data_IF_327847111887
#
_entry.id   IF_327847111887
#
_cell.length_a   1.000
_cell.length_b   1.000
_cell.length_c   1.000
_cell.angle_alpha   90.00
_cell.angle_beta   90.00
_cell.angle_gamma   90.00
#
_symmetry.space_group_name_H-M   'P 1'
#
loop_
_entity.id
_entity.type
_entity.pdbx_description
1 polymer ?
#
# COMPACT_ATOMS: atom_id res chain seq x y z
N UNK A 1 -55.17 11.00 -33.20
CA UNK A 1 -54.82 12.67 -33.66
C UNK A 1 -53.28 13.36 -32.90
N UNK A 2 -52.89 13.34 -34.34
CA UNK A 2 -51.94 14.21 -34.41
C UNK A 2 -51.86 15.36 -34.12
N UNK A 3 -50.84 15.90 -33.63
CA UNK A 3 -49.53 17.25 -34.82
C UNK A 3 -48.14 16.74 -34.43
N UNK A 4 -47.67 16.92 -35.72
CA UNK A 4 -46.66 17.89 -36.66
C UNK A 4 -46.10 18.66 -36.14
N UNK A 5 -44.73 18.41 -36.07
CA UNK A 5 -43.59 18.62 -37.00
C UNK A 5 -43.53 20.24 -37.74
N UNK A 6 -42.40 20.74 -36.75
CA UNK A 6 -42.17 21.98 -37.38
C UNK A 6 -40.04 21.69 -37.46
N UNK A 7 -40.33 21.65 -38.13
CA UNK A 7 -38.41 22.06 -38.71
C UNK A 7 -38.17 23.59 -39.14
N UNK A 8 -36.88 24.18 -38.09
CA UNK A 8 -36.12 25.27 -39.12
C UNK A 8 -34.71 25.32 -38.71
N UNK A 9 -34.43 25.12 -39.91
CA UNK A 9 -32.73 25.50 -39.92
C UNK A 9 -31.89 26.88 -40.32
N UNK A 10 -30.81 27.30 -39.35
CA UNK A 10 -30.29 28.23 -40.31
C UNK A 10 -30.29 29.25 -39.13
N UNK A 11 -29.27 29.67 -38.56
CA UNK A 11 -28.36 31.02 -38.97
C UNK A 11 -27.22 30.81 -38.15
N UNK A 12 -26.16 30.58 -39.15
CA UNK A 12 -24.88 31.11 -39.31
C UNK A 12 -24.41 32.14 -38.72
N UNK A 13 -23.43 32.16 -37.39
CA UNK A 13 -22.58 33.49 -37.28
C UNK A 13 -21.29 33.00 -35.96
N UNK A 14 -20.31 33.06 -37.18
CA UNK A 14 -18.79 33.00 -36.57
C UNK A 14 -18.75 34.34 -35.53
N UNK A 15 -17.78 34.43 -34.49
CA UNK A 15 -16.79 34.96 -34.71
C UNK A 15 -15.53 34.82 -34.20
N UNK A 16 -14.46 35.12 -34.68
CA UNK A 16 -12.93 35.53 -34.40
C UNK A 16 -12.24 34.69 -32.84
N UNK A 17 -11.13 34.16 -33.77
CA UNK A 17 -9.57 34.55 -33.26
C UNK A 17 -9.10 33.85 -31.98
N UNK A 18 -7.55 33.48 -31.84
CA UNK A 18 -6.56 33.11 -32.69
C UNK A 18 -6.05 32.46 -32.13
N UNK A 19 -5.25 31.72 -32.75
CA UNK A 19 -4.52 30.40 -32.59
C UNK A 19 -2.29 30.99 -31.57
N UNK A 20 -2.81 30.86 -31.05
CA UNK A 20 -0.82 30.69 -30.31
C UNK A 20 -0.29 29.49 -31.02
N UNK A 21 0.56 29.25 -31.76
CA UNK A 21 1.98 28.47 -31.98
C UNK A 21 2.80 28.82 -30.89
N UNK A 22 2.43 27.87 -29.65
CA UNK A 22 3.92 27.61 -29.04
C UNK A 22 4.00 26.04 -28.84
N UNK A 23 5.25 25.58 -29.94
CA UNK A 23 5.96 24.72 -29.74
C UNK A 23 6.56 24.42 -28.08
N UNK A 24 6.06 23.65 -27.67
CA UNK A 24 7.17 23.18 -26.40
C UNK A 24 7.40 21.46 -26.38
N UNK A 25 8.23 20.98 -27.37
CA UNK A 25 8.95 19.99 -27.40
C UNK A 25 10.23 19.73 -26.24
N UNK A 26 9.77 19.44 -24.74
CA UNK A 26 10.02 19.72 -23.80
C UNK A 26 10.71 17.92 -23.46
N UNK A 27 11.59 17.95 -24.04
CA UNK A 27 12.37 16.15 -24.04
C UNK A 27 13.11 16.61 -23.00
N UNK A 28 12.56 16.12 -21.28
CA UNK A 28 13.32 16.37 -20.04
C UNK A 28 13.84 14.62 -20.43
N UNK A 29 14.95 13.89 -20.87
CA UNK A 29 15.33 13.03 -21.27
C UNK A 29 16.23 13.13 -19.17
N UNK A 30 15.80 12.44 -18.04
CA UNK A 30 16.33 12.38 -16.95
C UNK A 30 17.70 11.21 -17.23
N UNK A 31 18.31 11.55 -16.94
CA UNK A 31 19.52 10.60 -16.84
C UNK A 31 19.16 9.77 -15.73
N UNK A 32 19.26 8.44 -15.51
CA UNK A 32 18.86 7.01 -14.50
C UNK A 32 20.57 7.08 -13.58
N UNK A 33 20.69 7.99 -12.90
CA UNK A 33 21.65 7.57 -11.72
C UNK A 33 22.11 5.87 -11.61
N UNK A 34 23.35 5.52 -12.17
CA UNK A 34 23.16 4.35 -11.83
C UNK A 34 24.13 3.85 -10.30
N UNK A 35 23.19 2.95 -9.82
CA UNK A 35 23.14 2.24 -8.09
C UNK A 35 24.55 1.28 -8.48
N UNK A 36 25.75 2.08 -7.48
CA UNK A 36 27.03 1.29 -7.60
C UNK A 36 26.29 0.38 -5.94
N UNK A 37 26.68 -1.13 -6.15
CA UNK A 37 26.60 -1.69 -4.84
C UNK A 37 27.59 -1.93 -3.90
N UNK A 38 28.05 -0.82 -3.12
CA UNK A 38 28.75 -0.41 -1.86
C UNK A 38 28.51 -1.65 -0.58
N UNK A 39 29.13 -2.47 -0.24
CA UNK A 39 29.60 -3.20 1.27
C UNK A 39 28.56 -4.00 1.65
N UNK A 40 29.10 -4.69 1.35
CA UNK A 40 29.15 -6.02 2.38
C UNK A 40 29.86 -5.70 3.43
N UNK A 41 28.63 -5.33 4.30
CA UNK A 41 29.08 -5.30 6.01
C UNK A 41 27.88 -6.82 6.51
N UNK A 42 29.09 -8.09 6.68
CA UNK A 42 28.48 -9.23 7.34
C UNK A 42 28.36 -8.86 8.96
N UNK A 43 27.49 -8.64 9.41
CA UNK A 43 26.47 -8.49 10.50
C UNK A 43 26.57 -9.99 11.25
N UNK A 44 27.75 -10.59 11.97
CA UNK A 44 27.92 -11.92 12.37
C UNK A 44 26.40 -12.24 13.17
N UNK A 45 25.84 -12.58 13.21
CA UNK A 45 24.60 -13.35 13.43
C UNK A 45 24.91 -14.07 14.98
N UNK A 46 24.88 -13.69 16.21
CA UNK A 46 25.49 -14.04 17.03
C UNK A 46 24.01 -15.30 17.59
N UNK A 47 24.50 -16.42 17.41
CA UNK A 47 23.83 -17.50 17.91
C UNK A 47 23.55 -17.69 19.35
N UNK A 48 22.47 -17.07 20.35
CA UNK A 48 22.12 -17.14 21.28
C UNK A 48 21.43 -18.86 22.10
N UNK A 49 23.04 -19.58 22.29
CA UNK A 49 22.89 -20.67 23.10
C UNK A 49 22.39 -20.18 24.47
N UNK A 50 20.90 -20.81 24.84
CA UNK A 50 20.59 -20.63 26.74
C UNK A 50 20.93 -22.14 27.13
N UNK A 51 21.35 -22.70 28.34
CA UNK A 51 21.47 -23.60 28.84
C UNK A 51 20.05 -24.07 29.51
N UNK A 52 19.56 -24.83 29.81
CA UNK A 52 18.51 -25.49 30.40
C UNK A 52 19.49 -25.22 31.90
N UNK A 53 18.46 -24.95 33.17
CA UNK A 53 18.80 -24.84 33.98
C UNK A 53 18.01 -26.71 34.53
N UNK A 54 19.19 -27.28 35.20
CA UNK A 54 18.50 -28.91 35.96
C UNK A 54 19.02 -28.75 37.54
N UNK A 55 18.04 -28.80 38.25
CA UNK A 55 18.28 -28.21 39.86
C UNK A 55 18.36 -29.76 40.09
N UNK A 56 18.69 -30.38 40.96
CA UNK A 56 19.00 -31.46 41.49
C UNK A 56 19.92 -31.58 42.60
N UNK A 57 19.67 -31.75 44.65
CA UNK A 57 19.92 -31.55 45.39
C UNK A 57 19.67 -32.64 45.87
N UNK A 58 20.76 -33.74 46.23
CA UNK A 58 20.95 -34.78 47.62
C UNK A 58 22.07 -35.82 47.59
N UNK A 59 22.64 -35.37 48.47
CA UNK A 59 23.01 -36.31 49.90
C UNK A 59 23.72 -37.79 49.51
N UNK A 60 24.58 -37.62 50.57
CA UNK A 60 25.41 -39.25 50.91
C UNK A 60 27.01 -39.10 50.66
N UNK A 61 27.72 -38.56 51.89
CA UNK A 61 28.05 -39.84 52.83
C UNK A 61 29.19 -41.02 52.44
N UNK A 62 30.61 -40.78 53.28
CA UNK A 62 31.52 -42.06 53.55
C UNK A 62 32.28 -42.45 53.05
N UNK A 63 33.92 -42.31 52.81
CA UNK A 63 34.65 -42.96 52.66
C UNK A 63 35.04 -44.33 51.21
N UNK A 64 36.22 -43.93 50.96
CA UNK A 64 36.86 -45.54 50.61
C UNK A 64 38.27 -45.17 49.88
N UNK A 65 39.42 -44.89 50.25
CA UNK A 65 40.45 -44.54 49.34
C UNK A 65 41.14 -46.02 48.25
N UNK A 66 40.77 -45.61 47.23
CA UNK A 66 41.31 -46.20 46.23
C UNK A 66 42.30 -45.26 45.17
N UNK A 67 43.87 -45.78 45.95
CA UNK A 67 44.40 -45.22 44.03
C UNK A 67 44.58 -46.06 42.95
N UNK A 68 43.84 -44.84 41.93
CA UNK A 68 43.93 -45.58 40.87
C UNK A 68 44.51 -44.54 39.86
N UNK A 69 46.02 -44.33 39.77
CA UNK A 69 46.81 -43.79 39.08
C UNK A 69 46.28 -44.14 37.12
N UNK A 70 45.66 -42.79 36.78
CA UNK A 70 45.54 -43.08 34.96
C UNK A 70 45.21 -41.54 34.78
N UNK A 71 46.34 -41.03 34.18
CA UNK A 71 46.43 -40.20 33.21
C UNK A 71 45.60 -38.94 33.75
N UNK A 72 46.40 -38.25 34.31
CA UNK A 72 45.94 -35.99 34.51
C UNK A 72 45.73 -35.55 32.41
N UNK A 73 44.94 -35.95 32.25
CA UNK A 73 44.48 -35.08 31.56
C UNK A 73 44.23 -34.00 32.58
N UNK A 74 45.04 -32.74 32.00
CA UNK A 74 44.76 -31.60 32.88
C UNK A 74 43.65 -31.00 31.42
N UNK A 75 42.40 -30.86 32.09
CA UNK A 75 40.98 -30.62 31.47
C UNK A 75 41.87 -29.19 31.49
N UNK A 76 41.77 -28.26 30.37
CA UNK A 76 42.07 -26.87 30.01
C UNK A 76 41.04 -26.15 30.88
N UNK A 77 41.30 -25.41 31.69
CA UNK A 77 40.59 -24.38 32.67
C UNK A 77 39.44 -23.70 31.97
N UNK A 78 38.43 -23.72 32.47
CA UNK A 78 37.31 -23.43 31.99
C UNK A 78 37.44 -21.94 32.27
N UNK A 79 37.11 -21.19 30.50
CA UNK A 79 37.12 -19.88 30.61
C UNK A 79 36.33 -19.31 31.47
N UNK A 80 37.09 -18.55 32.09
CA UNK A 80 36.33 -17.43 33.37
C UNK A 80 35.47 -16.58 32.66
N UNK A 81 33.92 -16.67 32.36
CA UNK A 81 33.11 -16.23 32.37
C UNK A 81 33.41 -14.82 33.41
N UNK A 82 34.50 -13.47 32.38
CA UNK A 82 34.31 -11.96 33.41
C UNK A 82 33.16 -11.55 33.05
N UNK A 83 32.45 -11.11 33.42
CA UNK A 83 31.59 -10.21 33.37
C UNK A 83 31.65 -9.23 32.32
N UNK A 84 31.14 -8.71 31.57
CA UNK A 84 31.04 -6.92 30.84
C UNK A 84 31.55 -6.34 32.14
N UNK A 85 32.60 -5.34 31.93
CA UNK A 85 32.15 -4.34 32.97
C UNK A 85 31.19 -3.70 32.90
N UNK A 86 30.46 -3.14 33.90
CA UNK A 86 29.06 -3.04 33.82
C UNK A 86 29.31 -1.27 33.45
N UNK A 87 30.48 -0.61 33.58
CA UNK A 87 30.78 0.70 32.93
C UNK A 87 31.99 0.39 31.73
N UNK A 88 31.43 1.17 30.95
CA UNK A 88 32.55 1.62 29.75
C UNK A 88 33.59 2.32 30.28
N UNK A 89 34.95 2.03 30.20
CA UNK A 89 36.07 2.62 30.03
C UNK A 89 36.30 4.39 29.89
N UNK A 90 36.15 4.87 30.77
CA UNK A 90 36.33 6.65 30.32
C UNK A 90 36.30 7.26 31.05
N UNK A 91 36.47 8.63 31.30
CA UNK A 91 36.86 9.75 32.32
C UNK A 91 35.00 10.05 32.33
N UNK A 92 34.50 10.14 31.44
CA UNK A 92 32.82 10.62 31.50
C UNK A 92 32.06 9.76 31.79
N UNK A 93 31.60 8.05 31.62
CA UNK A 93 31.04 7.21 32.83
C UNK A 93 31.51 6.82 34.30
N UNK A 94 32.97 7.39 34.22
CA UNK A 94 33.56 7.63 36.19
C UNK A 94 32.71 8.25 36.85
N UNK A 95 32.55 9.48 36.36
CA UNK A 95 31.86 10.44 36.42
C UNK A 95 30.51 10.97 36.41
N UNK A 96 29.68 10.18 36.08
CA UNK A 96 28.17 10.06 36.12
C UNK A 96 27.78 8.75 36.64
N UNK A 97 27.94 7.75 36.46
CA UNK A 97 28.21 6.43 36.92
C UNK A 97 29.05 5.95 38.10
N UNK A 98 28.19 5.11 39.09
CA UNK A 98 29.22 4.40 39.78
C UNK A 98 29.85 3.27 39.13
N UNK A 99 30.45 2.11 40.10
CA UNK A 99 30.86 1.14 39.42
C UNK A 99 30.26 -0.41 39.03
N UNK A 100 28.86 -0.01 39.69
CA UNK A 100 27.69 -0.44 39.61
C UNK A 100 26.69 -0.19 38.20
N UNK A 101 27.24 0.86 37.48
CA UNK A 101 26.54 1.18 36.28
C UNK A 101 25.48 2.02 36.88
N UNK A 102 24.77 2.41 38.06
CA UNK A 102 24.16 3.09 38.65
C UNK A 102 24.34 4.86 38.07
N UNK A 103 23.46 5.63 38.29
CA UNK A 103 23.76 6.61 38.06
C UNK A 103 24.10 7.54 39.84
N UNK A 104 24.88 8.48 39.24
CA UNK A 104 25.48 8.31 40.82
C UNK A 104 24.02 9.70 41.86
N UNK A 105 23.65 10.29 40.86
CA UNK A 105 22.75 11.42 41.27
C UNK A 105 21.35 10.81 40.85
N UNK A 106 20.17 10.59 41.21
CA UNK A 106 18.81 10.39 40.84
C UNK A 106 18.36 11.31 40.21
N UNK A 107 18.89 12.76 40.47
CA UNK A 107 18.58 13.75 39.50
C UNK A 107 18.84 13.80 37.83
N UNK A 108 20.13 13.20 38.00
CA UNK A 108 20.72 13.15 36.79
C UNK A 108 20.09 11.75 35.99
N UNK A 109 19.91 10.75 36.65
CA UNK A 109 19.09 9.65 35.81
C UNK A 109 17.53 9.67 35.43
N UNK A 110 16.90 10.81 36.14
CA UNK A 110 15.45 11.32 35.87
C UNK A 110 16.05 11.95 34.35
N UNK A 111 16.74 12.99 34.62
CA UNK A 111 16.88 13.94 33.28
C UNK A 111 17.23 12.90 32.46
N UNK A 112 17.91 11.87 32.10
CA UNK A 112 18.84 11.32 30.93
C UNK A 112 17.75 10.66 30.77
N UNK A 113 16.75 9.65 31.97
CA UNK A 113 15.41 9.01 31.19
C UNK A 113 14.51 9.90 30.33
N UNK A 114 14.34 10.80 30.95
CA UNK A 114 13.61 12.15 30.55
C UNK A 114 13.93 12.35 29.13
N UNK A 115 15.15 12.59 28.59
CA UNK A 115 15.88 13.17 27.37
C UNK A 115 15.15 11.66 26.56
N UNK A 116 16.00 10.64 26.95
CA UNK A 116 15.80 9.54 25.89
C UNK A 116 14.34 9.15 25.98
N UNK A 117 13.46 9.11 26.93
CA UNK A 117 11.55 9.12 26.27
C UNK A 117 11.49 10.43 25.76
N UNK A 118 11.96 11.32 25.53
CA UNK A 118 11.63 12.66 24.78
C UNK A 118 12.12 12.22 23.54
N UNK A 119 13.03 11.81 23.26
CA UNK A 119 13.84 11.25 22.18
C UNK A 119 12.80 10.41 21.36
N UNK A 120 12.97 9.24 22.08
CA UNK A 120 11.73 7.99 21.31
C UNK A 120 10.41 8.77 20.80
N UNK A 121 10.18 9.38 21.56
CA UNK A 121 8.48 9.89 21.07
C UNK A 121 8.92 11.20 20.19
N UNK A 122 9.63 11.81 19.61
CA UNK A 122 10.16 12.73 18.49
C UNK A 122 10.47 11.42 17.48
N UNK A 123 11.06 10.76 17.46
CA UNK A 123 11.30 9.72 16.65
C UNK A 123 10.66 9.28 16.18
N UNK A 124 9.27 8.49 17.03
CA UNK A 124 8.07 7.89 16.50
C UNK A 124 7.54 9.11 15.91
N UNK A 125 6.80 9.78 16.39
CA UNK A 125 6.20 11.07 15.82
C UNK A 125 7.03 11.43 14.33
N UNK A 126 8.10 11.33 14.06
CA UNK A 126 8.62 11.78 13.23
C UNK A 126 8.44 10.62 11.79
N UNK A 127 8.46 9.32 12.47
CA UNK A 127 8.11 7.88 11.30
C UNK A 127 6.87 8.38 11.41
N UNK A 128 5.75 8.87 11.96
CA UNK A 128 4.23 8.59 11.36
C UNK A 128 4.12 9.64 10.55
N UNK A 129 4.84 10.48 10.77
CA UNK A 129 5.22 12.02 9.63
C UNK A 129 5.51 11.42 8.35
N UNK A 130 6.76 10.81 8.28
CA UNK A 130 7.32 10.06 7.17
C UNK A 130 5.99 9.13 6.61
N UNK A 131 5.60 8.71 7.26
CA UNK A 131 4.34 7.44 6.66
C UNK A 131 3.19 8.45 5.71
N UNK A 132 2.78 9.71 6.42
CA UNK A 132 2.09 10.70 6.28
C UNK A 132 1.94 11.04 4.46
N UNK A 133 3.99 11.99 4.95
CA UNK A 133 4.46 12.03 3.49
C UNK A 133 4.10 11.11 2.39
N UNK A 134 4.59 9.91 2.48
CA UNK A 134 4.70 9.13 1.50
C UNK A 134 3.42 8.64 1.29
N UNK A 135 2.18 8.19 2.32
CA UNK A 135 0.84 8.13 1.86
C UNK A 135 0.56 9.67 0.90
N UNK A 136 0.92 10.87 0.95
CA UNK A 136 0.48 11.69 0.53
C UNK A 136 1.16 11.98 -1.28
N UNK A 137 2.70 11.81 -1.23
CA UNK A 137 3.49 11.45 -2.25
C UNK A 137 3.02 10.50 -3.24
N UNK A 138 2.23 9.25 -2.85
CA UNK A 138 1.86 8.18 -3.32
C UNK A 138 0.47 8.93 -3.98
N UNK A 139 -0.33 9.25 -3.34
CA UNK A 139 -1.66 10.03 -3.73
C UNK A 139 -1.58 10.85 -4.90
N UNK A 140 -0.90 11.44 -4.61
CA UNK A 140 -0.42 12.81 -5.68
C UNK A 140 0.36 12.24 -7.15
N UNK A 141 1.07 11.42 -6.74
CA UNK A 141 1.71 10.69 -8.14
C UNK A 141 1.03 9.60 -8.66
N UNK A 142 -0.40 9.14 -8.10
CA UNK A 142 -1.21 8.25 -8.80
C UNK A 142 -2.11 9.31 -9.41
N UNK A 143 -2.77 10.54 -8.99
CA UNK A 143 -3.59 11.41 -9.47
C UNK A 143 -2.83 12.00 -11.00
N UNK A 144 -1.31 12.41 -11.52
CA UNK A 144 -0.91 12.70 -12.09
C UNK A 144 -1.07 11.44 -12.79
N UNK A 145 -0.01 10.20 -13.24
CA UNK A 145 -0.64 9.15 -13.82
C UNK A 145 -1.77 8.92 -14.11
N UNK A 146 -3.05 9.54 -13.04
CA UNK A 146 -4.45 9.12 -14.05
C UNK A 146 -4.55 10.18 -14.88
N UNK A 147 -4.61 10.80 -14.24
CA UNK A 147 -4.98 12.37 -15.46
C UNK A 147 -3.98 12.08 -16.46
N UNK A 148 -3.13 11.99 -16.79
CA UNK A 148 -1.93 11.73 -17.67
C UNK A 148 -2.91 10.37 -18.75
N UNK A 149 -3.34 9.38 -18.09
CA UNK A 149 -4.13 7.99 -18.97
C UNK A 149 -5.21 8.73 -18.88
N UNK A 150 -5.89 9.63 -18.50
CA UNK A 150 -7.17 9.71 -18.77
C UNK A 150 -7.04 10.95 -20.22
N UNK A 151 -6.30 11.75 -20.29
CA UNK A 151 -6.09 12.80 -21.21
C UNK A 151 -5.25 11.92 -22.99
N UNK A 152 -4.16 10.79 -22.12
CA UNK A 152 -3.75 10.02 -23.80
C UNK A 152 -5.09 9.28 -23.84
N UNK A 153 -5.87 8.55 -23.08
CA UNK A 153 -6.70 7.49 -23.61
C UNK A 153 -8.35 8.39 -23.93
N UNK A 154 -8.31 9.87 -24.45
CA UNK A 154 -9.66 11.06 -24.53
C UNK A 154 -8.64 11.46 -25.56
N UNK A 155 -7.78 11.30 -25.76
CA UNK A 155 -6.92 11.55 -27.34
C UNK A 155 -7.18 10.85 -28.22
N UNK A 156 -7.00 9.00 -28.07
CA UNK A 156 -7.11 7.99 -29.18
C UNK A 156 -8.70 7.49 -28.81
N UNK A 157 -9.22 8.33 -28.17
CA UNK A 157 -10.83 7.69 -28.38
C UNK A 157 -11.84 9.09 -27.50
N UNK A 158 -12.08 9.92 -29.08
CA UNK A 158 -12.81 11.04 -28.54
C UNK A 158 -14.18 10.83 -28.49
N UNK A 159 -14.87 9.66 -29.13
CA UNK A 159 -15.83 9.12 -29.10
C UNK A 159 -16.55 8.60 -27.65
N UNK A 160 -15.47 8.39 -26.40
CA UNK A 160 -15.89 7.53 -25.29
C UNK A 160 -16.19 8.96 -24.29
N UNK A 161 -16.06 10.32 -24.41
CA UNK A 161 -16.90 11.39 -23.98
C UNK A 161 -18.35 11.53 -23.87
N UNK A 162 -18.89 10.58 -25.25
CA UNK A 162 -20.37 10.85 -25.76
C UNK A 162 -21.11 9.40 -25.20
N UNK A 163 -20.64 8.51 -25.29
CA UNK A 163 -21.25 7.17 -24.83
C UNK A 163 -19.99 6.15 -25.16
N UNK A 164 -19.79 6.05 -23.73
CA UNK A 164 -18.88 5.12 -23.20
C UNK A 164 -18.95 3.38 -23.88
N UNK A 165 -18.45 2.65 -24.73
CA UNK A 165 -18.63 1.32 -25.18
C UNK A 165 -18.39 0.31 -23.56
N UNK A 166 -18.68 -0.87 -23.35
CA UNK A 166 -18.06 -1.73 -22.16
C UNK A 166 -16.44 -2.26 -22.87
N UNK A 167 -16.64 -2.57 -24.07
CA UNK A 167 -15.07 -2.45 -24.02
C UNK A 167 -14.38 -1.26 -24.19
N UNK A 168 -14.24 -0.37 -24.07
CA UNK A 168 -13.89 0.93 -24.08
C UNK A 168 -13.59 1.28 -22.63
N UNK A 169 -14.91 1.20 -21.61
CA UNK A 169 -14.46 1.13 -20.48
C UNK A 169 -13.33 0.40 -19.71
N UNK A 170 -13.64 -0.56 -20.32
CA UNK A 170 -12.96 -1.82 -19.57
C UNK A 170 -11.49 -1.72 -19.78
N UNK A 171 -10.88 -1.24 -21.17
CA UNK A 171 -9.64 -0.93 -21.65
C UNK A 171 -8.86 1.00 -20.65
N UNK A 172 -10.24 1.55 -20.82
CA UNK A 172 -9.80 2.65 -19.87
C UNK A 172 -9.82 2.27 -18.48
N UNK A 173 -10.67 1.24 -18.39
CA UNK A 173 -9.96 1.11 -16.24
C UNK A 173 -8.15 -0.07 -16.33
N UNK A 174 -8.32 -0.79 -17.42
CA UNK A 174 -7.26 -1.50 -17.38
C UNK A 174 -5.60 -0.28 -17.70
N UNK A 175 -6.37 0.95 -18.37
CA UNK A 175 -4.73 1.69 -18.34
C UNK A 175 -4.56 2.66 -17.31
N UNK A 176 -5.78 3.08 -16.48
CA UNK A 176 -5.85 3.60 -15.34
C UNK A 176 -5.42 2.54 -13.47
N UNK A 177 -5.66 1.31 -14.22
CA UNK A 177 -4.51 0.66 -13.46
C UNK A 177 -3.61 0.09 -13.56
N UNK A 178 -2.81 0.39 -14.98
CA UNK A 178 -1.54 0.09 -14.95
C UNK A 178 -0.74 1.87 -14.68
N UNK A 179 -1.68 3.04 -14.60
CA UNK A 179 -1.28 4.03 -13.45
C UNK A 179 -0.45 4.44 -12.81
N UNK A 180 -0.93 2.66 -11.89
CA UNK A 180 -0.56 3.18 -10.38
C UNK A 180 0.83 2.71 -10.53
N UNK A 181 1.61 3.53 -9.44
CA UNK A 181 3.19 3.15 -9.56
C UNK A 181 3.55 2.03 -8.79
N UNK A 182 2.70 1.88 -8.32
CA UNK A 182 3.47 0.04 -7.59
C UNK A 182 3.08 -0.64 -8.14
N UNK A 183 2.34 -0.78 -9.04
CA UNK A 183 1.54 -1.89 -9.69
C UNK A 183 2.21 -2.45 -10.89
N UNK A 184 2.80 -4.17 -10.38
CA UNK A 184 3.85 -4.80 -10.90
C UNK A 184 2.86 -4.89 -12.94
N UNK A 185 3.53 -5.16 -14.00
CA UNK A 185 3.06 -5.53 -15.02
C UNK A 185 2.32 -6.55 -15.61
N UNK A 186 3.23 -7.26 -14.85
CA UNK A 186 2.69 -9.23 -14.85
C UNK A 186 1.72 -9.40 -14.11
N UNK A 187 1.43 -8.99 -12.93
CA UNK A 187 0.18 -9.02 -11.69
C UNK A 187 -1.28 -8.27 -12.42
N UNK A 188 -0.81 -7.59 -12.93
CA UNK A 188 -1.97 -6.48 -13.86
C UNK A 188 -2.68 -7.47 -14.87
N UNK A 189 -1.59 -8.00 -15.85
CA UNK A 189 -1.52 -8.77 -17.11
C UNK A 189 -2.62 -10.14 -16.39
N UNK A 190 -1.97 -11.07 -15.53
CA UNK A 190 -2.59 -12.12 -15.13
C UNK A 190 -3.65 -11.82 -14.37
N UNK A 191 -4.32 -10.42 -13.58
CA UNK A 191 -5.72 -10.56 -12.86
C UNK A 191 -6.73 -10.08 -14.20
N UNK A 192 -6.06 -9.56 -15.35
CA UNK A 192 -7.17 -9.15 -16.32
C UNK A 192 -7.21 -10.60 -17.24
N UNK A 193 -6.48 -10.93 -17.43
CA UNK A 193 -6.76 -12.59 -17.96
C UNK A 193 -7.72 -13.05 -17.22
N UNK A 194 -7.60 -13.71 -15.75
CA UNK A 194 -8.47 -14.09 -14.93
C UNK A 194 -10.19 -13.51 -14.74
N UNK A 195 -10.02 -12.14 -15.42
CA UNK A 195 -11.70 -11.32 -15.85
C UNK A 195 -11.83 -12.10 -17.04
N UNK A 196 -10.98 -12.25 -17.87
CA UNK A 196 -11.56 -12.41 -18.93
C UNK A 196 -11.64 -13.50 -19.02
N UNK A 197 -11.18 -14.97 -18.72
CA UNK A 197 -11.33 -16.70 -18.61
C UNK A 197 -12.69 -16.35 -17.65
N UNK A 198 -12.91 -15.64 -16.89
CA UNK A 198 -14.27 -15.11 -16.42
C UNK A 198 -15.82 -15.06 -16.89
N UNK A 199 -15.44 -14.26 -17.48
CA UNK A 199 -16.42 -13.47 -18.17
C UNK A 199 -16.37 -14.27 -19.50
N UNK A 200 -15.83 -15.17 -20.31
CA UNK A 200 -15.69 -15.57 -21.39
C UNK A 200 -17.14 -17.14 -21.16
N UNK A 201 -16.71 -17.54 -19.36
CA UNK A 201 -17.72 -18.79 -19.38
C UNK A 201 -19.39 -18.22 -18.77
N UNK A 202 -19.21 -16.66 -18.50
CA UNK A 202 -20.00 -16.28 -17.36
C UNK A 202 -21.53 -16.04 -18.13
N UNK A 203 -22.84 -16.46 -17.45
CA UNK A 203 -23.70 -15.96 -17.71
C UNK A 203 -24.01 -14.50 -18.96
N UNK A 204 -25.22 -14.34 -19.68
CA UNK A 204 -25.16 -13.22 -20.28
C UNK A 204 -25.52 -11.72 -19.06
N UNK A 205 -26.73 -12.36 -18.42
CA UNK A 205 -26.77 -11.42 -16.37
C UNK A 205 -25.68 -10.87 -15.68
N UNK A 206 -24.83 -11.85 -15.73
CA UNK A 206 -22.98 -11.18 -15.54
C UNK A 206 -22.37 -10.82 -15.87
N UNK A 207 -22.40 -11.22 -17.32
CA UNK A 207 -21.85 -10.29 -18.41
C UNK A 207 -22.10 -9.18 -19.15
N UNK A 208 -23.70 -8.48 -18.48
CA UNK A 208 -24.27 -7.56 -18.28
C UNK A 208 -23.92 -6.52 -17.42
N UNK A 209 -24.11 -7.22 -15.88
CA UNK A 209 -23.67 -6.58 -14.58
C UNK A 209 -22.25 -5.77 -14.47
N UNK A 210 -21.33 -7.07 -15.71
CA UNK A 210 -19.73 -6.65 -15.16
C UNK A 210 -19.33 -5.47 -16.12
N UNK A 211 -20.26 -5.40 -17.74
CA UNK A 211 -20.09 -4.23 -18.20
C UNK A 211 -20.65 -3.07 -17.96
N UNK A 212 -21.85 -3.03 -17.33
CA UNK A 212 -22.44 -1.55 -16.50
C UNK A 212 -21.58 -1.65 -15.41
N UNK A 213 -20.59 -2.52 -14.45
CA UNK A 213 -19.73 -2.50 -13.24
C UNK A 213 -18.41 -1.15 -13.90
N UNK A 214 -17.79 -1.91 -15.33
CA UNK A 214 -17.32 -0.82 -15.90
C UNK A 214 -17.43 0.63 -16.42
N UNK A 215 -18.20 0.43 -17.07
CA UNK A 215 -19.16 1.96 -17.46
C UNK A 215 -19.35 2.82 -16.43
N UNK A 216 -20.01 1.86 -15.60
CA UNK A 216 -20.14 2.50 -13.99
C UNK A 216 -18.72 3.76 -13.70
N UNK A 217 -17.47 2.61 -13.65
CA UNK A 217 -16.37 3.01 -13.00
C UNK A 217 -16.24 4.05 -13.99
N UNK A 218 -15.99 4.53 -15.27
CA UNK A 218 -15.35 5.09 -16.22
C UNK A 218 -15.80 6.26 -16.09
N UNK A 219 -17.57 6.42 -16.14
CA UNK A 219 -18.07 7.47 -15.94
C UNK A 219 -17.37 8.42 -14.60
N UNK A 220 -17.54 7.71 -13.61
CA UNK A 220 -17.56 7.61 -11.87
C UNK A 220 -15.73 8.46 -11.89
N UNK A 221 -15.05 7.87 -12.38
CA UNK A 221 -13.37 8.32 -12.49
C UNK A 221 -13.42 9.84 -12.86
N UNK A 222 -13.90 10.04 -14.20
CA UNK A 222 -14.31 10.81 -14.94
C UNK A 222 -14.57 12.18 -14.61
N UNK A 223 -15.53 11.99 -13.85
CA UNK A 223 -16.17 13.26 -12.68
C UNK A 223 -15.35 13.87 -11.72
N UNK A 224 -15.02 12.85 -11.07
CA UNK A 224 -13.71 12.86 -10.29
C UNK A 224 -12.41 14.16 -10.29
N UNK A 225 -12.04 13.11 -11.69
CA UNK A 225 -10.95 13.98 -12.68
C UNK A 225 -11.29 15.60 -13.35
N UNK A 226 -12.36 15.77 -14.01
CA UNK A 226 -12.69 16.83 -13.99
C UNK A 226 -13.52 18.06 -13.19
N UNK A 227 -13.72 17.70 -12.11
CA UNK A 227 -14.05 18.31 -10.64
C UNK A 227 -12.51 18.61 -9.88
N UNK A 228 -11.30 18.63 -10.50
CA UNK A 228 -10.10 18.63 -9.52
C UNK A 228 -9.61 20.32 -9.52
N UNK A 229 -10.27 20.75 -8.24
CA UNK A 229 -9.71 22.43 -7.95
C UNK A 229 -8.34 21.97 -7.27
N UNK A 230 -7.38 23.11 -7.11
CA UNK A 230 -6.26 22.73 -6.18
C UNK A 230 -6.28 22.65 -4.75
N UNK A 231 -7.30 22.30 -4.29
CA UNK A 231 -7.70 22.22 -2.80
C UNK A 231 -8.15 20.72 -2.48
N UNK A 232 -8.65 20.26 -3.69
CA UNK A 232 -9.35 19.11 -3.53
C UNK A 232 -8.86 17.73 -4.48
N UNK A 233 -7.38 17.67 -5.42
CA UNK A 233 -6.52 17.38 -5.64
C UNK A 233 -6.83 15.87 -4.06
N UNK A 234 -6.25 16.00 -3.38
CA UNK A 234 -5.97 14.27 -2.57
C UNK A 234 -7.57 13.39 -2.41
N UNK A 235 -8.48 14.68 -2.03
CA UNK A 235 -10.04 14.04 -2.06
C UNK A 235 -10.15 13.18 -3.47
N UNK A 236 -10.13 13.76 -4.34
CA UNK A 236 -10.04 13.35 -5.68
C UNK A 236 -9.41 12.01 -5.88
N UNK A 237 -7.92 12.18 -5.95
CA UNK A 237 -6.79 10.43 -5.45
C UNK A 237 -7.66 9.71 -4.77
N UNK A 238 -8.22 10.15 -3.42
CA UNK A 238 -8.64 9.21 -2.65
C UNK A 238 -10.34 8.83 -3.13
N UNK A 239 -10.92 9.52 -3.79
CA UNK A 239 -12.11 8.78 -4.20
C UNK A 239 -11.61 7.72 -5.73
N UNK A 240 -10.96 8.28 -6.56
CA UNK A 240 -10.41 7.46 -8.11
C UNK A 240 -9.76 6.14 -7.56
N UNK A 241 -8.96 6.29 -6.12
CA UNK A 241 -8.65 4.79 -5.81
C UNK A 241 -9.75 4.16 -5.16
N UNK A 242 -10.38 4.73 -3.85
CA UNK A 242 -11.59 4.08 -4.00
C UNK A 242 -12.35 3.65 -4.70
N UNK A 243 -12.99 3.87 -5.54
CA UNK A 243 -13.58 3.40 -7.03
C UNK A 243 -12.88 2.36 -7.54
N UNK A 244 -11.60 2.36 -7.71
CA UNK A 244 -11.04 1.44 -8.44
C UNK A 244 -10.88 -0.03 -7.12
N UNK A 245 -10.69 0.26 -6.08
CA UNK A 245 -10.96 -0.92 -4.84
C UNK A 245 -12.34 -1.40 -5.00
N UNK A 246 -12.96 -0.62 -5.11
CA UNK A 246 -14.76 -1.22 -4.97
C UNK A 246 -14.87 -1.77 -6.29
N UNK A 247 -14.57 -1.46 -7.48
CA UNK A 247 -14.55 -2.20 -8.65
C UNK A 247 -13.71 -3.46 -8.99
N UNK A 248 -12.65 -3.31 -8.11
CA UNK A 248 -11.67 -4.63 -8.09
C UNK A 248 -12.63 -5.65 -7.21
N UNK A 249 -13.27 -5.33 -6.29
CA UNK A 249 -13.57 -5.79 -5.22
C UNK A 249 -15.46 -6.62 -5.69
N UNK A 250 -15.91 -6.05 -6.73
CA UNK A 250 -17.15 -6.31 -7.64
C UNK A 250 -16.91 -7.15 -8.32
N UNK A 251 -15.81 -6.93 -9.35
CA UNK A 251 -15.32 -8.02 -10.17
C UNK A 251 -14.55 -9.34 -9.38
N UNK A 252 -14.18 -9.16 -8.56
CA UNK A 252 -13.70 -10.18 -7.47
C UNK A 252 -15.17 -11.41 -6.87
N UNK A 253 -16.14 -10.41 -6.57
CA UNK A 253 -17.77 -11.48 -6.30
C UNK A 253 -17.98 -12.25 -7.57
N UNK A 254 -18.20 -11.06 -8.48
CA UNK A 254 -18.46 -12.07 -9.90
C UNK A 254 -18.18 -13.10 -10.26
N UNK A 255 -16.03 -13.53 -10.21
CA UNK A 255 -15.75 -14.24 -10.36
C UNK A 255 -15.87 -15.56 -9.23
N UNK A 256 -16.36 -14.92 -8.12
CA UNK A 256 -16.57 -16.48 -7.40
C UNK A 256 -17.67 -16.75 -7.79
N UNK A 257 -18.81 -15.92 -7.97
CA UNK A 257 -20.53 -16.76 -8.36
C UNK A 257 -19.92 -17.43 -9.99
N UNK A 258 -19.37 -16.91 -10.96
CA UNK A 258 -18.90 -18.03 -11.98
C UNK A 258 -18.55 -18.77 -11.36
N UNK A 259 -17.42 -19.29 -10.55
CA UNK A 259 -17.04 -20.28 -10.21
C UNK A 259 -17.76 -21.37 -9.21
N UNK A 260 -18.60 -20.80 -8.51
CA UNK A 260 -19.63 -21.82 -7.82
C UNK A 260 -20.79 -22.24 -8.82
N UNK A 261 -21.13 -21.51 -9.55
CA UNK A 261 -22.28 -21.80 -10.32
C UNK A 261 -21.72 -22.57 -11.97
N UNK A 262 -20.47 -22.55 -12.15
CA UNK A 262 -19.97 -23.51 -12.94
C UNK A 262 -19.59 -24.96 -12.13
N UNK A 263 -19.92 -25.55 -11.24
CA UNK A 263 -19.94 -26.50 -10.65
C UNK A 263 -21.40 -27.36 -10.07
N UNK A 264 -22.54 -26.25 -10.62
CA UNK A 264 -23.78 -27.02 -10.82
C UNK A 264 -24.63 -26.45 -9.50
N UNK A 265 -24.53 -25.38 -8.51
CA UNK A 265 -25.18 -25.22 -7.74
C UNK A 265 -25.53 -24.09 -7.78
N UNK A 266 -27.42 -24.12 -7.75
CA UNK A 266 -28.15 -23.21 -8.13
C UNK A 266 -28.60 -22.72 -6.66
N UNK A 267 -27.94 -21.25 -6.02
CA UNK A 267 -28.71 -20.66 -5.40
C UNK A 267 -28.77 -19.07 -5.50
N UNK A 268 -29.94 -18.62 -5.32
CA UNK A 268 -30.68 -17.27 -5.78
C UNK A 268 -29.71 -16.02 -4.64
N UNK A 269 -28.33 -15.57 -4.89
CA UNK A 269 -27.55 -15.07 -4.18
C UNK A 269 -27.69 -13.44 -5.08
N UNK A 270 -27.35 -13.27 -6.66
CA UNK A 270 -26.96 -12.45 -7.78
C UNK A 270 -28.07 -11.01 -6.93
N UNK A 271 -29.02 -11.16 -6.95
CA UNK A 271 -30.05 -10.12 -6.47
C UNK A 271 -29.91 -9.26 -5.30
N UNK A 272 -28.83 -9.58 -4.41
CA UNK A 272 -28.17 -9.03 -3.02
C UNK A 272 -27.21 -8.20 -3.50
N UNK A 273 -26.53 -8.63 -3.99
CA UNK A 273 -25.43 -7.39 -4.72
C UNK A 273 -25.54 -6.61 -4.88
N UNK A 274 -26.37 -6.32 -6.49
CA UNK A 274 -26.53 -4.76 -7.39
C UNK A 274 -27.09 -4.46 -6.05
N UNK A 275 -28.31 -4.57 -5.18
CA UNK A 275 -29.40 -3.93 -3.98
C UNK A 275 -28.20 -3.23 -3.10
N UNK A 276 -27.41 -3.84 -2.39
CA UNK A 276 -26.49 -3.41 -1.61
C UNK A 276 -25.48 -1.82 -1.71
N UNK A 277 -24.73 -2.28 -3.12
CA UNK A 277 -24.26 -1.22 -3.74
C UNK A 277 -25.06 0.38 -4.02
N UNK A 278 -26.50 0.11 -3.79
CA UNK A 278 -27.66 1.43 -3.90
C UNK A 278 -28.07 1.86 -2.28
N UNK A 279 -27.79 0.98 -1.60
CA UNK A 279 -27.84 1.49 0.03
C UNK A 279 -26.46 2.19 0.61
N UNK A 280 -25.39 1.71 0.26
CA UNK A 280 -24.32 2.24 0.39
C UNK A 280 -24.22 3.77 0.23
N UNK A 281 -24.18 4.18 -0.49
CA UNK A 281 -24.77 5.71 -1.40
C UNK A 281 -25.56 6.51 -0.79
N UNK A 282 -26.88 5.67 -0.07
CA UNK A 282 -27.72 6.66 0.82
C UNK A 282 -26.96 6.83 2.09
N UNK A 283 -26.01 6.29 2.58
CA UNK A 283 -25.74 6.31 3.97
C UNK A 283 -24.41 7.46 4.04
N UNK A 284 -24.00 7.92 3.17
CA UNK A 284 -23.05 9.35 3.63
C UNK A 284 -22.81 10.83 2.49
N UNK A 285 -24.77 10.84 2.71
CA UNK A 285 -25.20 12.03 2.56
C UNK A 285 -25.70 12.35 4.39
N UNK A 286 -25.00 13.22 4.55
CA UNK A 286 -25.76 14.22 5.68
C UNK A 286 -25.10 13.77 6.68
N UNK A 287 -23.49 13.98 7.46
CA UNK A 287 -23.06 14.20 8.40
C UNK A 287 -22.46 15.39 8.10
N UNK A 288 -23.10 16.76 7.87
CA UNK A 288 -22.72 18.20 7.39
C UNK A 288 -22.99 18.59 9.05
N UNK A 289 -22.03 18.71 9.95
CA UNK A 289 -22.29 19.46 11.14
C UNK A 289 -21.78 20.75 11.32
N UNK A 290 -22.92 21.62 11.27
CA UNK A 290 -22.66 22.87 11.54
C UNK A 290 -21.82 23.31 13.11
#
# INVERSE_FOLDING_TARGET
MLPALTRRLVSSRLPSSPSPHLSSSFFYASPVPHRTPSSLLSLATLQRQTPAFDGRARGGSLNGSVLSRRGLATMPPQPSWTPYPTRADGLVPKLWYRADGTPRSKLKGAVFTGLTVFSLLVFSSALELIDEYDQANFMLAFLVYAQRADATFTSLHPTFDSAPTPALARAYFYDLCAALPDAPPETLLEFFAAIDAALDVAHEEILEAAEEVFVTFALDVRKELAGIEKEGAMRAAYNVLSLLRLTIAALGEMNEVVAVKGRGEFGSGLGGVLKKRGEERKGEEYESIG
#
